data_IF_368469483685
#
_entry.id   IF_368469483685
#
_cell.length_a   1.000
_cell.length_b   1.000
_cell.length_c   1.000
_cell.angle_alpha   90.00
_cell.angle_beta   90.00
_cell.angle_gamma   90.00
#
_symmetry.space_group_name_H-M   'P 1'
#
loop_
_entity.id
_entity.type
_entity.pdbx_description
1 polymer ?
#
# COMPACT_ATOMS: atom_id res chain seq x y z
N UNK A 1 14.09 -40.58 -0.32
CA UNK A 1 13.76 -39.87 0.32
C UNK A 1 15.46 -39.39 0.89
N UNK A 2 16.09 -38.19 0.37
CA UNK A 2 17.74 -37.51 0.30
C UNK A 2 17.55 -36.74 1.18
N UNK A 3 18.56 -35.79 2.02
CA UNK A 3 18.13 -34.62 3.10
C UNK A 3 18.65 -33.75 2.40
N UNK A 4 17.49 -32.85 2.48
CA UNK A 4 17.77 -31.69 1.61
C UNK A 4 19.36 -30.71 1.11
N UNK A 5 19.65 -31.35 2.45
CA UNK A 5 21.37 -30.23 2.56
C UNK A 5 21.96 -30.04 1.06
N UNK A 6 21.73 -31.15 -0.03
CA UNK A 6 22.49 -31.15 -0.65
C UNK A 6 21.85 -29.99 -2.46
N UNK A 7 20.94 -29.28 -1.97
CA UNK A 7 19.74 -28.26 -3.04
C UNK A 7 19.90 -27.14 -1.94
N UNK A 8 20.61 -26.61 -1.12
CA UNK A 8 20.84 -25.90 -0.39
C UNK A 8 21.20 -24.49 -1.71
N UNK A 9 22.53 -24.81 -2.37
CA UNK A 9 22.47 -24.08 -3.30
C UNK A 9 21.97 -23.81 -4.78
N UNK A 10 20.95 -24.64 -4.86
CA UNK A 10 20.14 -24.81 -6.24
C UNK A 10 18.36 -24.06 -5.45
N UNK A 11 17.23 -24.95 -4.89
CA UNK A 11 16.40 -24.77 -5.17
C UNK A 11 16.08 -23.54 -3.27
N UNK A 12 17.14 -23.66 -2.91
CA UNK A 12 16.53 -22.93 -1.35
C UNK A 12 17.88 -21.59 -2.04
N UNK A 13 18.36 -21.51 -3.14
CA UNK A 13 18.95 -20.27 -2.96
C UNK A 13 18.12 -19.25 -4.53
N UNK A 14 17.79 -18.32 -3.94
CA UNK A 14 17.07 -17.24 -4.60
C UNK A 14 17.58 -16.68 -5.87
N UNK A 15 19.04 -16.76 -5.78
CA UNK A 15 20.06 -16.29 -7.37
C UNK A 15 19.65 -17.16 -7.91
N UNK A 16 20.26 -18.83 -7.25
CA UNK A 16 20.39 -20.07 -8.33
C UNK A 16 18.43 -20.00 -9.15
N UNK A 17 17.52 -19.71 -7.98
CA UNK A 17 15.73 -19.81 -8.85
C UNK A 17 15.90 -18.54 -9.94
N UNK A 18 16.49 -17.08 -9.68
CA UNK A 18 16.34 -16.34 -10.35
C UNK A 18 17.00 -16.34 -12.16
N UNK A 19 18.39 -17.05 -11.96
CA UNK A 19 19.10 -17.23 -13.09
C UNK A 19 18.19 -18.51 -13.74
N UNK A 20 17.67 -19.59 -13.44
CA UNK A 20 16.91 -20.41 -13.89
C UNK A 20 15.14 -20.01 -14.22
N UNK A 21 15.02 -18.47 -14.04
CA UNK A 21 13.60 -17.76 -14.31
C UNK A 21 12.57 -18.36 -13.06
N UNK A 22 12.94 -19.06 -12.19
CA UNK A 22 11.92 -20.19 -11.24
C UNK A 22 11.21 -18.85 -10.51
N UNK A 23 11.58 -17.90 -10.54
CA UNK A 23 11.34 -16.28 -9.31
C UNK A 23 10.43 -15.65 -10.85
N UNK A 24 9.14 -15.22 -10.21
CA UNK A 24 8.43 -14.71 -10.74
C UNK A 24 9.24 -12.93 -10.19
N UNK A 25 8.72 -11.75 -10.94
CA UNK A 25 9.28 -10.65 -10.59
C UNK A 25 9.17 -10.59 -9.37
N UNK A 26 9.99 -9.82 -8.18
CA UNK A 26 9.57 -9.19 -6.93
C UNK A 26 8.78 -7.72 -7.51
N UNK A 27 7.67 -7.94 -6.88
CA UNK A 27 6.84 -6.62 -6.22
C UNK A 27 7.52 -5.78 -5.82
N UNK A 28 8.86 -4.76 -5.92
CA UNK A 28 8.85 -3.72 -5.24
C UNK A 28 7.87 -2.96 -4.54
N UNK A 29 8.46 -1.93 -3.65
CA UNK A 29 7.78 -0.73 -3.70
C UNK A 29 7.14 0.19 -4.45
N UNK A 30 8.58 0.42 -5.14
CA UNK A 30 8.76 0.93 -6.51
C UNK A 30 7.51 1.19 -7.35
N UNK A 31 7.16 0.06 -7.34
CA UNK A 31 6.38 -0.48 -8.16
C UNK A 31 4.28 0.16 -8.00
N UNK A 32 4.31 -0.05 -6.48
CA UNK A 32 3.16 0.99 -5.91
C UNK A 32 3.06 2.97 -5.87
N UNK A 33 4.10 2.68 -6.08
CA UNK A 33 4.67 4.65 -6.13
C UNK A 33 4.19 4.66 -7.16
N UNK A 34 4.55 4.03 -8.35
CA UNK A 34 4.31 4.54 -9.72
C UNK A 34 2.95 4.59 -9.87
N UNK A 35 2.05 3.85 -9.09
CA UNK A 35 0.50 3.56 -9.30
C UNK A 35 -0.40 4.95 -9.01
N UNK A 36 0.70 5.30 -8.05
CA UNK A 36 -0.52 6.75 -7.02
C UNK A 36 0.16 7.98 -8.16
N UNK A 37 0.29 8.37 -9.08
CA UNK A 37 1.33 9.24 -10.06
C UNK A 37 -0.15 10.42 -10.33
N UNK A 38 -1.79 9.98 -9.88
CA UNK A 38 -2.51 10.83 -9.94
C UNK A 38 -3.30 11.16 -8.66
N UNK A 39 -2.93 10.63 -7.55
CA UNK A 39 -3.55 11.16 -6.24
C UNK A 39 -2.43 12.24 -6.19
N UNK A 40 -3.16 13.53 -5.55
CA UNK A 40 -2.73 14.38 -4.61
C UNK A 40 -2.01 13.88 -3.59
N UNK A 41 -0.59 14.55 -3.27
CA UNK A 41 0.19 14.58 -2.71
C UNK A 41 -0.04 14.45 -0.82
N UNK A 42 -1.57 15.09 -0.97
CA UNK A 42 -2.33 14.83 0.50
C UNK A 42 -3.17 14.87 0.31
N UNK A 43 -4.62 14.00 0.66
CA UNK A 43 -5.63 14.21 0.45
C UNK A 43 -5.84 14.10 1.93
N UNK A 44 -6.77 15.22 2.70
CA UNK A 44 -7.29 16.20 3.71
C UNK A 44 -8.46 16.34 4.69
N UNK A 45 -9.58 15.67 5.32
CA UNK A 45 -10.29 16.00 5.67
C UNK A 45 -10.36 16.97 6.67
N UNK A 46 -11.57 17.98 6.50
CA UNK A 46 -12.10 19.00 7.52
C UNK A 46 -13.37 18.33 8.56
N UNK A 47 -12.34 18.72 9.58
CA UNK A 47 -13.46 18.15 11.23
C UNK A 47 -14.91 18.45 11.21
N UNK A 48 -15.37 19.51 10.28
CA UNK A 48 -16.92 19.60 10.32
C UNK A 48 -17.55 18.97 8.80
N UNK A 49 -16.71 18.24 7.69
CA UNK A 49 -17.23 17.64 6.56
C UNK A 49 -17.65 16.42 7.23
N UNK A 50 -19.04 16.20 6.44
CA UNK A 50 -20.13 15.08 6.61
C UNK A 50 -19.55 14.10 6.46
N UNK A 51 -19.70 12.73 7.01
CA UNK A 51 -19.09 11.02 6.78
C UNK A 51 -19.52 10.93 5.52
N UNK A 52 -20.61 11.50 4.63
CA UNK A 52 -20.75 11.04 3.40
C UNK A 52 -19.87 11.55 2.68
N UNK A 53 -19.94 12.63 2.70
CA UNK A 53 -18.61 12.93 1.66
C UNK A 53 -17.37 12.79 2.17
N UNK A 54 -16.76 12.89 3.41
CA UNK A 54 -15.51 12.14 3.39
C UNK A 54 -15.44 10.78 2.75
N UNK A 55 -16.43 10.06 2.76
CA UNK A 55 -16.44 8.75 2.41
C UNK A 55 -16.32 8.99 1.00
N UNK A 56 -16.93 10.03 0.13
CA UNK A 56 -16.48 9.74 -0.94
C UNK A 56 -15.48 10.40 -1.34
N UNK A 57 -14.54 11.15 -0.52
CA UNK A 57 -13.56 12.09 -0.89
C UNK A 57 -12.44 10.36 -1.03
N UNK A 58 -12.55 9.63 0.23
CA UNK A 58 -11.47 8.82 0.30
C UNK A 58 -11.80 7.35 -0.98
N UNK A 59 -13.05 7.53 -1.74
CA UNK A 59 -13.19 6.68 -2.72
C UNK A 59 -12.97 7.27 -4.10
N UNK A 60 -13.14 8.34 -4.28
CA UNK A 60 -12.84 9.29 -5.39
C UNK A 60 -10.77 9.03 -5.84
N UNK A 61 -10.38 9.06 -4.49
CA UNK A 61 -8.72 9.22 -4.35
C UNK A 61 -8.20 7.62 -4.47
N UNK A 62 -9.16 6.37 -4.22
CA UNK A 62 -8.63 5.14 -3.72
C UNK A 62 -7.77 4.94 -2.46
N UNK A 63 -7.95 5.55 -1.53
CA UNK A 63 -7.64 5.62 -0.40
C UNK A 63 -8.28 5.18 0.70
N UNK A 64 -7.96 4.75 1.59
CA UNK A 64 -8.56 4.29 2.77
C UNK A 64 -8.77 4.44 4.26
N UNK A 65 -7.97 5.92 4.57
CA UNK A 65 -7.54 6.62 5.02
C UNK A 65 -7.18 8.02 4.62
N UNK A 66 -7.63 8.52 5.34
CA UNK A 66 -7.26 10.23 5.17
C UNK A 66 -6.56 11.06 7.07
N UNK A 67 -6.32 12.02 7.16
CA UNK A 67 -5.94 12.66 8.17
C UNK A 67 -7.19 13.47 8.19
N UNK A 68 -7.43 14.36 9.82
CA UNK A 68 -8.38 15.45 9.54
C UNK A 68 -7.55 16.46 10.13
N UNK A 69 -8.28 17.95 9.33
CA UNK A 69 -6.78 18.59 9.75
C UNK A 69 -8.18 19.80 9.75
N UNK A 70 -7.76 20.91 10.58
CA UNK A 70 -7.99 22.07 11.60
C UNK A 70 -6.88 23.00 10.88
N UNK A 71 -6.77 23.77 9.37
CA UNK A 71 -6.29 24.60 9.06
C UNK A 71 -5.14 23.45 8.86
N UNK A 72 -3.52 24.24 9.69
CA UNK A 72 -2.59 23.67 10.02
C UNK A 72 -2.45 22.42 11.04
N UNK A 73 -3.52 21.85 12.01
CA UNK A 73 -3.36 21.44 13.04
C UNK A 73 -3.79 20.09 12.72
N UNK A 74 -3.07 19.01 12.72
CA UNK A 74 -3.71 17.57 12.47
C UNK A 74 -4.58 17.43 14.05
N UNK A 75 -5.76 16.85 13.90
CA UNK A 75 -7.01 16.78 14.65
C UNK A 75 -7.32 15.12 14.52
N UNK A 76 -6.22 13.94 14.01
CA UNK A 76 -6.26 12.69 14.08
C UNK A 76 -6.39 12.09 12.56
N UNK A 77 -7.07 10.77 12.11
CA UNK A 77 -7.52 10.16 11.61
C UNK A 77 -8.76 9.75 10.96
N UNK A 78 -9.22 9.44 10.00
CA UNK A 78 -10.38 8.65 9.68
C UNK A 78 -10.10 7.33 8.94
N UNK A 79 -11.16 6.67 8.99
CA UNK A 79 -10.68 5.70 8.32
C UNK A 79 -11.83 5.22 7.49
N UNK A 80 -11.92 4.44 6.37
CA UNK A 80 -13.38 3.97 5.76
C UNK A 80 -13.96 3.15 6.23
N UNK A 81 -13.19 1.58 7.23
CA UNK A 81 -13.90 0.93 7.95
C UNK A 81 -14.66 1.79 9.31
N UNK A 82 -14.59 2.87 9.54
CA UNK A 82 -14.88 3.76 10.71
C UNK A 82 -15.90 4.37 10.44
N UNK A 83 -16.33 4.43 8.60
CA UNK A 83 -17.57 5.30 8.32
C UNK A 83 -18.43 4.40 7.18
N UNK A 84 -18.17 3.11 7.50
CA UNK A 84 -19.21 2.12 6.87
C UNK A 84 -20.34 2.05 8.27
#
# INVERSE_FOLDING_TARGET
PDSGDRYLSKFYSDDWMREKGLLGRPATARHLTTRKRSTPALVAVDPTTLVRDALAQLRHYGISAAPVLSGDQNMGSVWEDDLL
#
